data_IF_068622163024
#
_entry.id   IF_068622163024
#
_cell.length_a   1.000
_cell.length_b   1.000
_cell.length_c   1.000
_cell.angle_alpha   90.00
_cell.angle_beta   90.00
_cell.angle_gamma   90.00
#
_symmetry.space_group_name_H-M   'P 1'
#
loop_
_entity.id
_entity.type
_entity.pdbx_description
1 polymer ?
#
# COMPACT_ATOMS: atom_id res chain seq x y z
N UNK A 1 38.17 -17.14 -7.67
CA UNK A 1 36.59 -17.78 -6.91
C UNK A 1 36.06 -16.87 -5.89
N UNK A 2 35.33 -16.40 -6.52
CA UNK A 2 35.15 -15.24 -5.69
C UNK A 2 33.99 -15.20 -4.76
N UNK A 3 33.52 -15.92 -3.92
CA UNK A 3 32.26 -16.27 -2.46
C UNK A 3 32.12 -14.72 -2.06
N UNK A 4 31.51 -14.25 -2.37
CA UNK A 4 31.07 -12.63 -2.41
C UNK A 4 30.79 -12.96 0.02
N UNK A 5 31.35 -12.60 0.33
CA UNK A 5 31.53 -12.88 1.82
C UNK A 5 30.11 -11.92 2.34
N UNK A 6 28.91 -12.77 2.86
CA UNK A 6 28.41 -11.19 3.80
C UNK A 6 28.59 -11.60 5.44
N UNK A 7 28.70 -10.44 5.66
CA UNK A 7 29.01 -10.96 7.42
C UNK A 7 28.00 -11.15 7.95
N UNK A 8 26.17 -10.47 7.42
CA UNK A 8 25.50 -10.55 8.00
C UNK A 8 24.58 -11.91 7.26
N UNK A 9 24.82 -12.82 6.48
CA UNK A 9 24.20 -13.67 6.04
C UNK A 9 24.78 -14.59 6.82
N UNK A 10 25.95 -14.60 7.36
CA UNK A 10 26.92 -15.43 8.13
C UNK A 10 26.39 -15.24 9.60
N UNK A 11 26.01 -14.36 10.53
CA UNK A 11 25.61 -13.99 11.35
C UNK A 11 24.02 -14.40 11.56
N UNK A 12 23.57 -15.14 10.48
CA UNK A 12 21.66 -15.90 10.45
C UNK A 12 21.18 -14.39 10.06
N UNK A 13 21.57 -13.44 9.74
CA UNK A 13 19.99 -12.49 8.87
C UNK A 13 19.54 -12.85 7.71
N UNK A 14 18.63 -12.58 7.90
CA UNK A 14 17.84 -12.76 6.47
C UNK A 14 16.76 -11.87 5.95
N UNK A 15 16.25 -12.19 5.04
CA UNK A 15 15.35 -11.11 4.31
C UNK A 15 14.08 -11.12 4.62
N UNK A 16 13.26 -9.70 5.45
CA UNK A 16 12.49 -9.67 6.04
C UNK A 16 12.86 -9.19 7.58
N UNK A 17 14.02 -9.15 8.00
CA UNK A 17 14.79 -9.07 8.91
C UNK A 17 14.39 -7.34 9.11
N UNK A 18 13.88 -6.84 10.32
CA UNK A 18 14.19 -5.43 10.89
C UNK A 18 14.57 -5.15 11.42
N UNK A 19 16.21 -4.31 11.12
CA UNK A 19 16.93 -3.89 12.10
C UNK A 19 16.71 -2.94 13.24
N UNK A 20 16.92 -3.10 14.17
CA UNK A 20 16.21 -2.17 15.51
C UNK A 20 17.17 -1.66 16.25
N UNK A 21 18.28 -2.15 16.89
CA UNK A 21 19.48 -1.26 17.29
C UNK A 21 20.63 -1.89 16.34
N UNK A 22 22.23 -1.21 16.88
CA UNK A 22 23.43 -1.74 16.11
C UNK A 22 23.55 -1.13 17.83
N UNK A 23 24.99 -1.74 18.53
CA UNK A 23 25.72 -1.28 19.85
C UNK A 23 24.59 -0.51 20.78
N UNK A 24 23.27 -1.06 20.96
CA UNK A 24 22.64 -0.70 22.01
C UNK A 24 21.93 0.57 21.26
N UNK A 25 22.39 1.52 20.42
CA UNK A 25 22.49 2.56 19.67
C UNK A 25 20.74 2.22 18.68
N UNK A 26 19.85 2.84 19.31
CA UNK A 26 18.19 2.42 18.16
C UNK A 26 18.75 3.14 16.76
N UNK A 27 18.51 2.12 15.71
CA UNK A 27 18.80 2.43 14.38
C UNK A 27 17.49 3.33 13.72
N UNK A 28 17.97 4.82 13.03
CA UNK A 28 16.08 5.48 12.74
C UNK A 28 16.76 5.74 11.31
N UNK A 29 17.66 4.95 10.79
CA UNK A 29 18.06 5.51 9.66
C UNK A 29 18.77 4.89 8.94
N UNK A 30 19.24 4.88 7.35
CA UNK A 30 19.96 4.45 6.33
C UNK A 30 21.48 4.71 7.34
N UNK A 31 21.64 6.29 6.96
CA UNK A 31 22.61 7.02 7.37
C UNK A 31 23.53 6.54 8.77
N UNK A 32 22.09 6.82 9.67
CA UNK A 32 22.96 6.36 11.11
C UNK A 32 23.97 5.03 11.14
N UNK A 33 22.83 3.51 10.55
CA UNK A 33 23.27 2.54 10.10
C UNK A 33 24.81 2.75 9.61
N UNK A 34 24.83 3.41 8.74
CA UNK A 34 26.27 3.26 7.98
C UNK A 34 27.16 4.30 8.64
N UNK A 35 26.84 5.29 9.62
CA UNK A 35 27.60 5.36 10.24
C UNK A 35 28.13 4.59 11.86
N UNK A 36 27.15 3.64 12.16
CA UNK A 36 27.80 2.91 13.50
C UNK A 36 28.71 1.70 12.97
N UNK A 37 28.84 1.38 11.81
CA UNK A 37 29.09 0.22 11.01
C UNK A 37 30.62 1.24 10.45
N UNK A 38 30.90 1.87 10.06
CA UNK A 38 32.31 2.80 9.59
C UNK A 38 32.78 3.15 11.14
N UNK A 39 32.35 3.45 12.08
CA UNK A 39 32.71 3.72 13.29
C UNK A 39 33.58 2.35 13.72
N UNK A 40 32.71 1.48 13.81
CA UNK A 40 33.22 0.00 14.40
C UNK A 40 33.97 -0.81 13.50
N UNK A 41 34.86 -0.20 12.57
CA UNK A 41 36.11 -0.98 11.49
C UNK A 41 36.16 -2.25 11.90
N UNK A 42 36.17 -3.30 11.36
CA UNK A 42 36.60 -4.41 12.20
C UNK A 42 36.28 -5.06 13.30
N UNK A 43 35.35 -4.28 13.92
CA UNK A 43 35.08 -4.32 15.08
C UNK A 43 33.70 -5.61 15.28
N UNK A 44 33.03 -5.95 16.15
CA UNK A 44 32.18 -6.88 16.36
C UNK A 44 30.83 -5.92 16.67
N UNK A 45 29.81 -5.80 16.41
CA UNK A 45 29.02 -5.01 16.15
C UNK A 45 27.58 -5.93 17.05
N UNK A 46 27.07 -5.69 17.88
CA UNK A 46 25.43 -6.37 18.42
C UNK A 46 24.67 -5.69 18.01
N UNK A 47 24.07 -6.30 16.80
CA UNK A 47 22.40 -6.24 16.40
C UNK A 47 21.50 -6.45 17.09
N UNK A 48 20.25 -6.13 17.47
CA UNK A 48 18.98 -6.28 17.86
C UNK A 48 18.47 -6.13 16.39
N UNK A 49 17.91 -7.27 16.23
CA UNK A 49 16.38 -7.45 14.92
C UNK A 49 15.44 -7.97 15.36
N UNK A 50 14.30 -7.84 14.69
CA UNK A 50 12.66 -8.43 14.72
C UNK A 50 12.50 -9.15 13.90
N UNK A 51 12.41 -10.67 13.85
CA UNK A 51 11.90 -11.37 12.94
C UNK A 51 10.81 -12.08 13.67
N UNK A 52 9.41 -11.92 12.96
CA UNK A 52 8.15 -12.72 13.31
C UNK A 52 7.78 -12.26 14.20
N UNK A 53 8.00 -10.88 14.78
CA UNK A 53 7.58 -10.13 16.02
C UNK A 53 8.46 -10.05 17.22
N UNK A 54 9.55 -11.55 17.09
CA UNK A 54 10.39 -11.69 17.86
C UNK A 54 12.07 -10.97 18.00
N UNK A 55 12.67 -10.42 19.15
CA UNK A 55 13.63 -9.73 19.47
C UNK A 55 14.71 -10.98 19.07
N UNK A 56 15.76 -11.01 18.20
CA UNK A 56 16.95 -12.00 17.70
C UNK A 56 18.10 -10.97 17.93
N UNK A 57 18.93 -11.40 18.51
CA UNK A 57 20.19 -10.86 19.08
C UNK A 57 21.47 -11.67 17.83
N UNK A 58 21.70 -10.87 17.28
CA UNK A 58 23.30 -11.41 16.39
C UNK A 58 24.27 -10.56 16.62
N UNK A 59 25.50 -10.94 16.50
CA UNK A 59 26.81 -10.18 16.51
C UNK A 59 27.88 -10.25 15.01
N UNK A 60 28.10 -9.48 14.71
CA UNK A 60 28.82 -9.41 13.04
C UNK A 60 29.75 -8.56 13.21
N UNK A 61 31.18 -8.63 12.22
CA UNK A 61 32.33 -7.80 12.09
C UNK A 61 32.19 -7.43 10.66
N UNK A 62 32.52 -5.98 10.46
CA UNK A 62 31.52 -5.15 8.93
C UNK A 62 33.17 -5.54 8.21
N UNK A 63 33.47 -5.66 6.72
CA UNK A 63 34.46 -6.03 6.25
C UNK A 63 34.55 -4.71 4.90
N UNK A 64 35.80 -4.54 5.16
CA UNK A 64 36.29 -3.32 4.32
C UNK A 64 35.68 -4.09 2.65
N UNK A 65 35.01 -3.12 2.16
CA UNK A 65 34.88 -3.06 0.45
C UNK A 65 35.13 -2.18 -0.56
N UNK A 66 36.52 -2.50 -1.04
CA UNK A 66 37.30 -1.58 -2.27
C UNK A 66 36.65 -1.25 -2.85
N UNK A 67 35.61 -1.74 -3.15
CA UNK A 67 34.42 -0.57 -4.54
C UNK A 67 33.69 0.30 -3.98
N UNK A 68 33.73 0.31 -2.42
CA UNK A 68 33.11 1.50 -2.36
C UNK A 68 33.42 1.87 -1.27
N UNK A 69 34.99 2.18 -0.82
CA UNK A 69 35.54 2.55 0.02
C UNK A 69 35.42 2.53 1.48
N UNK A 70 34.45 1.43 1.74
CA UNK A 70 33.58 1.64 3.29
C UNK A 70 33.30 0.31 3.90
N UNK A 71 33.04 0.15 5.08
CA UNK A 71 33.01 -0.72 5.88
C UNK A 71 31.59 -1.12 5.24
N UNK A 72 31.27 -2.47 4.96
CA UNK A 72 29.82 -3.09 4.60
C UNK A 72 29.67 -4.45 5.59
N UNK A 73 28.52 -4.69 5.72
CA UNK A 73 27.76 -5.89 6.73
C UNK A 73 27.14 -7.06 5.59
N UNK A 74 26.95 -6.48 4.08
CA UNK A 74 26.34 -6.86 3.29
C UNK A 74 25.42 -7.17 3.27
N UNK A 75 24.45 -6.15 3.36
CA UNK A 75 22.96 -5.97 3.39
C UNK A 75 22.91 -4.66 2.45
N UNK A 76 21.48 -4.93 1.79
CA UNK A 76 21.29 -4.21 0.82
C UNK A 76 19.60 -3.85 1.97
N UNK A 77 20.02 -2.93 2.80
CA UNK A 77 18.46 -2.12 3.43
C UNK A 77 17.50 -1.02 2.77
N UNK A 78 16.15 -1.42 2.77
CA UNK A 78 15.06 -0.91 1.92
C UNK A 78 14.64 0.27 3.05
N UNK A 79 14.64 1.39 3.20
CA UNK A 79 14.20 2.55 3.70
C UNK A 79 12.90 3.04 4.03
N UNK A 80 12.60 2.84 2.46
CA UNK A 80 11.30 3.35 2.22
C UNK A 80 10.69 2.36 0.56
N UNK A 81 9.18 2.87 0.70
CA UNK A 81 8.47 2.22 -0.43
C UNK A 81 7.30 3.46 -0.65
N UNK A 82 7.18 3.38 -1.71
CA UNK A 82 6.26 4.33 -2.41
C UNK A 82 5.13 3.44 -3.26
N UNK A 83 3.93 3.98 -3.62
CA UNK A 83 3.21 3.61 -4.64
C UNK A 83 2.04 4.60 -4.97
N UNK A 84 1.61 4.16 -6.02
CA UNK A 84 -0.12 4.92 -6.60
C UNK A 84 -0.93 4.33 -5.87
N UNK A 85 -2.16 5.31 -5.38
CA UNK A 85 -3.29 4.18 -4.68
C UNK A 85 -4.31 5.20 -4.80
N UNK A 86 -5.52 5.29 -4.82
CA UNK A 86 -6.96 5.88 -4.64
C UNK A 86 -6.68 6.21 -2.95
N UNK A 87 -7.74 7.47 -2.80
CA UNK A 87 -8.23 7.26 -0.96
C UNK A 87 -9.74 6.98 -1.34
N UNK A 88 -9.95 6.11 -0.70
CA UNK A 88 -11.34 5.55 -0.36
C UNK A 88 -12.30 6.49 -0.33
N UNK A 89 -12.44 6.83 0.87
CA UNK A 89 -12.95 7.37 1.83
C UNK A 89 -12.69 8.62 3.12
N UNK A 90 -12.76 9.59 3.22
CA UNK A 90 -12.68 10.95 4.10
C UNK A 90 -13.74 10.98 5.15
N UNK A 91 -13.65 11.33 6.36
CA UNK A 91 -14.71 11.50 7.55
C UNK A 91 -13.73 12.83 7.81
N UNK A 92 -14.61 13.98 7.58
CA UNK A 92 -14.45 15.16 7.87
C UNK A 92 -14.40 15.54 9.14
N UNK A 93 -15.53 14.98 9.85
CA UNK A 93 -15.93 15.39 11.18
C UNK A 93 -14.24 14.79 12.17
N UNK A 94 -13.59 13.93 11.79
CA UNK A 94 -12.54 13.19 12.81
C UNK A 94 -10.99 13.22 11.34
N UNK A 95 -11.31 14.08 10.42
CA UNK A 95 -10.03 13.68 9.57
C UNK A 95 -9.75 12.59 8.74
N UNK A 96 -10.23 11.48 9.42
CA UNK A 96 -9.54 10.22 9.05
C UNK A 96 -10.30 9.56 7.45
N UNK A 97 -9.21 8.89 6.95
CA UNK A 97 -9.31 8.38 5.95
C UNK A 97 -8.98 6.71 5.88
N UNK A 98 -9.68 6.60 4.86
CA UNK A 98 -9.04 4.79 4.04
C UNK A 98 -8.72 5.07 3.04
N UNK A 99 -7.69 4.05 2.73
CA UNK A 99 -7.51 3.77 1.23
C UNK A 99 -7.04 2.34 0.30
N UNK A 100 -7.23 2.43 -0.58
CA UNK A 100 -6.76 0.76 -1.28
C UNK A 100 -7.59 -0.29 -1.27
N UNK A 101 -8.62 -0.65 0.17
CA UNK A 101 -8.68 -1.57 0.40
C UNK A 101 -7.83 -2.98 0.56
N UNK A 102 -6.75 -2.91 0.41
CA UNK A 102 -5.94 -4.26 0.72
C UNK A 102 -4.16 -3.81 1.49
N UNK A 103 -3.75 -4.61 1.91
CA UNK A 103 -2.54 -4.31 2.90
C UNK A 103 -1.20 -3.70 1.32
N UNK A 104 -0.25 -3.15 1.98
CA UNK A 104 1.05 -2.82 1.26
C UNK A 104 2.03 -3.82 1.97
N UNK A 105 2.07 -4.61 1.20
CA UNK A 105 3.20 -5.61 1.00
C UNK A 105 4.63 -5.44 0.91
N UNK A 106 5.39 -5.98 1.57
CA UNK A 106 6.96 -5.84 1.45
C UNK A 106 7.31 -6.84 -0.06
N UNK A 107 7.89 -6.39 -0.94
CA UNK A 107 8.15 -6.68 -2.25
C UNK A 107 9.03 -8.51 -2.76
N UNK A 108 9.59 -8.61 -1.32
CA UNK A 108 10.78 -9.30 -1.70
C UNK A 108 10.22 -10.39 -0.58
N UNK A 109 9.33 -10.11 0.48
CA UNK A 109 9.02 -11.00 1.57
C UNK A 109 7.35 -11.18 1.53
N UNK A 110 7.03 -10.76 0.22
CA UNK A 110 5.23 -10.57 0.54
C UNK A 110 4.74 -10.27 1.87
N UNK A 111 5.06 -9.98 2.92
CA UNK A 111 4.68 -9.88 3.92
C UNK A 111 3.94 -8.62 4.71
N UNK A 112 3.29 -8.56 4.85
CA UNK A 112 2.47 -7.12 5.24
C UNK A 112 4.09 -6.18 5.95
N UNK A 113 3.46 -4.68 5.44
CA UNK A 113 5.04 -3.89 5.61
C UNK A 113 4.38 -3.22 6.69
N UNK A 114 5.35 -3.42 7.74
CA UNK A 114 5.63 -2.43 9.41
C UNK A 114 5.82 -1.06 8.84
N UNK A 115 4.74 0.03 9.01
CA UNK A 115 5.11 1.28 8.99
C UNK A 115 5.24 1.97 10.35
N UNK A 116 6.27 2.68 10.12
CA UNK A 116 6.50 3.68 11.17
C UNK A 116 5.80 4.80 11.59
N UNK A 117 5.79 5.43 10.00
CA UNK A 117 5.81 6.96 9.62
C UNK A 117 5.40 6.65 8.04
N UNK A 118 4.70 7.19 8.08
CA UNK A 118 4.11 7.56 6.08
C UNK A 118 3.42 8.69 5.89
N UNK A 119 3.24 9.29 4.83
CA UNK A 119 2.91 10.54 4.34
C UNK A 119 1.73 10.31 2.96
N UNK A 120 0.65 10.83 3.02
CA UNK A 120 -0.02 11.32 1.64
C UNK A 120 0.05 12.09 1.14
N UNK A 121 0.87 12.00 -0.40
CA UNK A 121 0.94 13.34 -1.29
C UNK A 121 0.05 12.98 -2.56
N UNK A 122 -0.09 14.12 -3.03
CA UNK A 122 -1.04 14.43 -4.37
C UNK A 122 -0.27 13.99 -5.54
N UNK A 123 -0.85 13.00 -6.39
CA UNK A 123 -0.17 12.67 -7.43
C UNK A 123 -0.64 13.28 -8.85
N UNK A 124 -0.33 13.86 -9.74
CA UNK A 124 -0.73 13.73 -10.93
C UNK A 124 -0.64 13.00 -11.68
N UNK A 125 -1.54 12.44 -12.66
CA UNK A 125 -1.35 11.29 -13.49
C UNK A 125 -1.08 11.72 -14.57
N UNK A 126 0.25 11.39 -15.35
CA UNK A 126 0.87 11.53 -16.30
C UNK A 126 0.53 10.53 -17.55
N UNK A 127 0.33 9.62 -17.12
CA UNK A 127 -0.04 8.20 -18.31
C UNK A 127 -0.57 6.80 -17.75
N UNK A 128 -1.34 6.32 -18.70
CA UNK A 128 -1.75 4.94 -18.28
C UNK A 128 -1.23 4.19 -19.50
N UNK A 129 -0.53 2.71 -18.82
CA UNK A 129 -0.04 1.48 -19.39
C UNK A 129 -1.59 0.30 -19.14
N UNK A 130 -2.05 0.43 -20.53
CA UNK A 130 -3.10 -0.41 -20.62
C UNK A 130 -3.19 -1.77 -19.91
N UNK A 131 -3.97 -2.39 -19.53
CA UNK A 131 -4.03 -3.94 -18.86
C UNK A 131 -4.58 -4.75 -19.72
N UNK A 132 -3.74 -5.76 -20.07
CA UNK A 132 -4.21 -6.92 -21.02
C UNK A 132 -3.87 -8.16 -20.50
N UNK A 133 -4.86 -8.91 -20.80
CA UNK A 133 -4.44 -10.60 -20.99
C UNK A 133 -3.47 -11.29 -20.44
N UNK A 134 -2.71 -11.44 -18.97
CA UNK A 134 -1.63 -12.01 -18.84
C UNK A 134 -0.57 -10.74 -17.93
N UNK A 135 -0.86 -9.62 -18.35
CA UNK A 135 -0.11 -8.31 -18.06
C UNK A 135 -1.22 -7.54 -17.08
N UNK A 136 -1.12 -6.85 -15.63
CA UNK A 136 -1.60 -5.85 -15.30
C UNK A 136 -1.05 -4.23 -15.98
N UNK A 137 -2.39 -3.43 -16.12
CA UNK A 137 -1.50 -2.58 -16.62
C UNK A 137 -1.29 -1.43 -15.07
N UNK A 138 -1.20 -0.11 -15.32
CA UNK A 138 -0.60 0.93 -14.17
C UNK A 138 -1.10 2.22 -14.62
N UNK A 139 -1.79 3.19 -13.52
CA UNK A 139 -1.67 4.65 -14.14
C UNK A 139 -0.56 5.09 -13.33
N UNK A 140 0.21 6.05 -14.25
CA UNK A 140 1.77 6.26 -13.67
C UNK A 140 1.33 7.81 -13.76
N UNK A 141 1.82 8.02 -12.63
CA UNK A 141 1.75 9.67 -11.73
C UNK A 141 3.50 10.11 -11.44
N UNK A 142 3.17 11.54 -10.99
CA UNK A 142 4.31 12.04 -10.72
C UNK A 142 3.76 13.01 -9.20
N UNK A 143 4.62 12.80 -7.95
CA UNK A 143 4.36 13.81 -6.86
C UNK A 143 5.31 14.13 -6.63
N UNK A 144 5.14 15.54 -5.79
CA UNK A 144 5.87 16.33 -5.29
C UNK A 144 5.57 16.43 -3.80
N UNK A 145 7.02 15.95 -2.46
CA UNK A 145 7.13 15.51 -1.45
C UNK A 145 6.39 17.46 -0.56
N UNK A 146 6.13 18.22 -1.51
CA UNK A 146 5.51 19.92 -1.38
C UNK A 146 3.97 19.35 -0.98
N UNK A 147 3.89 18.40 -1.72
CA UNK A 147 2.41 18.10 -1.89
C UNK A 147 2.12 17.42 -0.74
N UNK A 148 2.43 17.53 0.54
CA UNK A 148 1.97 16.30 1.43
C UNK A 148 0.35 16.98 2.02
N UNK A 149 -0.26 16.24 2.05
CA UNK A 149 -1.93 16.25 2.75
C UNK A 149 -1.93 15.57 3.84
N UNK A 150 -1.62 14.66 3.64
CA UNK A 150 -1.79 13.25 5.14
C UNK A 150 -1.06 12.78 5.42
N UNK A 151 -1.28 12.03 6.67
CA UNK A 151 -0.15 10.95 7.63
C UNK A 151 -0.92 9.70 7.63
N UNK A 152 0.03 8.57 7.16
CA UNK A 152 -0.38 7.00 7.65
C UNK A 152 -0.24 6.77 8.75
N UNK A 153 -1.04 6.35 9.91
CA UNK A 153 -0.89 5.73 10.71
C UNK A 153 -0.83 3.64 11.05
N UNK A 154 -1.73 3.63 9.69
CA UNK A 154 -1.93 1.97 10.00
C UNK A 154 -1.87 1.54 8.53
N UNK A 155 -1.26 -0.08 8.16
CA UNK A 155 -1.51 -0.66 7.28
C UNK A 155 -1.75 -2.06 8.09
N UNK A 156 -2.73 -2.46 7.09
CA UNK A 156 -3.81 -3.61 7.65
C UNK A 156 -4.13 -4.38 6.56
N UNK A 157 -4.68 -5.64 6.74
CA UNK A 157 -5.53 -6.37 5.40
C UNK A 157 -6.69 -5.82 4.53
N UNK A 158 -7.28 -4.87 4.85
CA UNK A 158 -8.55 -4.01 4.94
C UNK A 158 -7.83 -2.67 4.53
N UNK A 159 -7.14 -2.42 4.34
CA UNK A 159 -6.42 -0.91 3.52
C UNK A 159 -5.30 -0.16 4.50
N UNK A 160 -5.00 0.59 4.28
CA UNK A 160 -4.34 2.40 4.68
C UNK A 160 -5.13 3.14 5.09
N UNK A 161 -4.95 3.62 6.55
CA UNK A 161 -5.22 4.68 7.24
C UNK A 161 -4.53 5.27 7.90
N UNK A 162 -5.13 6.48 8.36
CA UNK A 162 -4.69 8.03 8.67
C UNK A 162 -5.49 8.95 9.01
N UNK A 163 -4.78 9.97 8.95
CA UNK A 163 -5.11 11.81 8.88
C UNK A 163 -5.01 12.38 7.68
N UNK A 164 -6.45 13.26 7.25
CA UNK A 164 -5.72 14.51 6.47
C UNK A 164 -5.32 15.43 7.42
N UNK A 165 -3.81 15.87 7.10
CA UNK A 165 -3.36 17.00 7.42
C UNK A 165 -3.68 18.42 7.40
N UNK A 166 -4.36 18.41 5.59
CA UNK A 166 -4.74 19.65 4.87
C UNK A 166 -5.74 19.04 3.89
N UNK A 167 -6.93 19.89 4.08
CA UNK A 167 -8.28 19.26 3.40
C UNK A 167 -7.88 19.77 2.28
N UNK A 168 -7.67 20.88 1.73
CA UNK A 168 -7.96 22.06 0.19
C UNK A 168 -7.36 21.27 -0.87
N UNK A 169 -6.77 20.08 -0.19
CA UNK A 169 -6.55 18.22 -1.51
C UNK A 169 -7.57 17.90 -1.36
N UNK A 170 -8.94 17.83 -0.87
CA UNK A 170 -10.10 16.52 -0.47
C UNK A 170 -10.95 17.38 -1.15
N UNK A 171 -10.68 16.78 -2.59
CA UNK A 171 -11.93 17.40 -3.76
C UNK A 171 -13.37 16.07 -3.03
N UNK A 172 -14.28 16.43 -3.14
CA UNK A 172 -15.83 15.64 -3.00
C UNK A 172 -16.60 16.06 -4.49
N UNK A 173 -16.75 14.72 -5.21
CA UNK A 173 -17.78 15.03 -6.72
C UNK A 173 -19.11 14.77 -6.15
N UNK A 174 -19.61 14.23 -5.07
CA UNK A 174 -20.86 14.05 -5.07
C UNK A 174 -21.42 14.39 -3.29
N UNK A 175 -20.55 15.51 -2.48
CA UNK A 175 -20.62 15.48 -1.31
C UNK A 175 -20.25 14.44 -0.64
N UNK A 176 -20.76 14.19 0.86
CA UNK A 176 -20.66 13.23 1.83
C UNK A 176 -21.84 12.04 1.41
N UNK A 177 -21.42 10.96 1.40
CA UNK A 177 -22.59 9.92 1.13
C UNK A 177 -22.59 9.09 2.09
N UNK A 178 -23.99 8.20 2.15
CA UNK A 178 -23.77 6.96 3.08
C UNK A 178 -23.55 5.84 2.96
N UNK A 179 -22.90 4.64 3.39
CA UNK A 179 -22.25 3.54 3.76
C UNK A 179 -23.61 2.54 3.54
N UNK A 180 -23.28 1.54 2.82
CA UNK A 180 -24.42 0.64 2.76
C UNK A 180 -23.78 -1.06 3.76
N UNK A 181 -24.82 -1.70 4.49
CA UNK A 181 -24.21 -2.61 5.15
C UNK A 181 -24.30 -3.95 4.48
N UNK A 182 -23.40 -4.58 4.33
CA UNK A 182 -23.58 -6.52 3.90
C UNK A 182 -24.86 -6.86 2.69
N UNK A 183 -25.62 -6.52 3.81
CA UNK A 183 -26.89 -7.11 3.38
C UNK A 183 -28.15 -6.49 2.67
N UNK A 184 -27.34 -4.85 2.36
CA UNK A 184 -27.81 -4.06 1.16
C UNK A 184 -27.29 -4.06 -0.35
N UNK A 185 -26.43 -4.56 -0.12
CA UNK A 185 -25.55 -5.07 -1.54
C UNK A 185 -25.92 -6.41 -2.77
N UNK A 186 -26.21 -5.76 -3.90
CA UNK A 186 -26.82 -6.68 -4.73
C UNK A 186 -26.03 -7.08 -5.52
N UNK A 187 -25.76 -8.34 -6.04
CA UNK A 187 -25.33 -8.68 -7.70
C UNK A 187 -26.50 -7.64 -8.49
N UNK A 188 -25.87 -6.41 -9.30
CA UNK A 188 -25.92 -6.31 -10.31
C UNK A 188 -25.36 -4.93 -11.17
N UNK A 189 -26.12 -4.14 -11.49
CA UNK A 189 -25.52 -2.83 -11.87
C UNK A 189 -24.93 -1.87 -10.54
N UNK A 190 -23.82 -1.14 -10.70
CA UNK A 190 -23.28 -0.44 -9.81
C UNK A 190 -22.11 0.65 -10.52
N UNK A 191 -21.36 1.52 -9.48
CA UNK A 191 -20.71 2.84 -10.52
C UNK A 191 -19.18 2.25 -9.54
N UNK A 192 -18.11 2.61 -10.35
CA UNK A 192 -16.52 2.67 -9.58
C UNK A 192 -16.80 4.70 -9.45
N UNK A 193 -15.98 5.40 -8.39
CA UNK A 193 -15.22 6.70 -8.55
C UNK A 193 -13.97 6.56 -8.89
N UNK A 194 -13.75 6.77 -9.26
CA UNK A 194 -11.71 6.64 -9.86
C UNK A 194 -11.31 7.70 -11.04
N UNK A 195 -9.84 8.18 -10.80
CA UNK A 195 -9.15 9.31 -11.77
C UNK A 195 -8.91 8.29 -12.83
N UNK A 196 -8.64 8.83 -14.02
CA UNK A 196 -7.66 8.07 -15.19
C UNK A 196 -7.33 8.96 -15.86
N UNK A 197 -7.35 9.69 -15.60
CA UNK A 197 -6.33 11.54 -16.12
C UNK A 197 -6.42 12.28 -14.97
N UNK A 198 -5.20 13.52 -15.16
CA UNK A 198 -4.97 14.75 -13.89
C UNK A 198 -6.29 15.25 -13.81
N UNK A 199 -6.68 15.25 -12.49
CA UNK A 199 -7.91 15.98 -11.52
C UNK A 199 -9.38 15.75 -11.94
N UNK A 200 -9.51 15.10 -13.09
CA UNK A 200 -10.74 14.79 -13.04
C UNK A 200 -11.14 13.34 -12.76
N UNK A 201 -12.26 13.41 -11.53
CA UNK A 201 -12.79 12.08 -10.87
C UNK A 201 -13.71 12.10 -11.58
N UNK A 202 -14.57 10.98 -12.15
CA UNK A 202 -15.22 10.47 -12.79
C UNK A 202 -16.33 8.97 -12.67
N UNK A 203 -17.33 9.01 -12.92
CA UNK A 203 -18.08 7.68 -12.40
C UNK A 203 -17.87 6.88 -13.29
N UNK A 204 -18.08 5.69 -13.17
CA UNK A 204 -17.52 4.55 -14.52
C UNK A 204 -18.53 3.28 -13.83
N UNK A 205 -19.63 3.27 -15.27
CA UNK A 205 -20.26 1.41 -15.01
C UNK A 205 -19.38 0.51 -14.76
N UNK A 206 -19.90 -0.25 -13.65
CA UNK A 206 -19.35 -1.67 -13.27
C UNK A 206 -20.60 -2.84 -13.09
N UNK A 207 -19.89 -4.17 -13.07
CA UNK A 207 -21.47 -5.02 -12.91
C UNK A 207 -20.63 -5.28 -11.32
N UNK A 208 -22.04 -6.23 -10.29
CA UNK A 208 -21.29 -6.74 -8.55
C UNK A 208 -21.79 -8.02 -9.52
N UNK A 209 -20.84 -9.19 -10.22
CA UNK A 209 -20.72 -10.15 -10.66
C UNK A 209 -21.07 -11.35 -9.39
N UNK A 210 -20.47 -11.17 -8.11
CA UNK A 210 -20.34 -12.16 -7.24
C UNK A 210 -20.13 -11.32 -5.73
N UNK A 211 -21.49 -11.51 -4.74
CA UNK A 211 -21.03 -11.30 -3.46
C UNK A 211 -20.68 -12.14 -2.98
N UNK A 212 -19.99 -12.25 -2.17
CA UNK A 212 -19.64 -13.14 -0.95
C UNK A 212 -19.56 -12.87 0.31
N UNK A 213 -20.84 -13.40 1.12
CA UNK A 213 -21.25 -13.42 2.40
C UNK A 213 -19.84 -13.78 3.49
N UNK A 214 -19.39 -12.57 4.25
CA UNK A 214 -18.50 -12.61 5.30
C UNK A 214 -19.09 -12.36 7.05
N UNK A 215 -18.48 -13.13 7.38
CA UNK A 215 -18.60 -13.10 8.75
C UNK A 215 -17.20 -12.47 9.31
N UNK A 216 -16.13 -12.67 9.09
CA UNK A 216 -14.76 -12.37 9.20
C UNK A 216 -14.39 -10.83 8.01
N UNK A 217 -13.20 -10.27 8.40
CA UNK A 217 -12.77 -8.96 7.11
C UNK A 217 -11.87 -10.07 6.68
N UNK A 218 -12.05 -10.11 4.78
CA UNK A 218 -11.47 -9.97 4.22
C UNK A 218 -11.32 -9.51 2.56
N UNK A 219 -10.73 -9.17 1.93
CA UNK A 219 -9.94 -8.60 0.86
C UNK A 219 -10.91 -8.67 -0.53
N UNK A 220 -11.60 -9.88 -0.72
CA UNK A 220 -12.19 -10.68 -1.53
C UNK A 220 -13.65 -11.10 -1.93
N UNK A 221 -14.50 -9.45 -0.67
CA UNK A 221 -15.60 -9.44 -0.47
C UNK A 221 -16.58 -9.35 -1.54
N UNK A 222 -16.28 -9.09 -3.15
CA UNK A 222 -17.08 -9.32 -3.90
C UNK A 222 -16.31 -9.35 -5.36
N UNK A 223 -16.75 -10.03 -6.65
CA UNK A 223 -16.51 -9.93 -8.20
C UNK A 223 -16.99 -8.81 -8.52
N UNK A 224 -15.77 -8.28 -9.13
CA UNK A 224 -16.52 -6.56 -9.78
C UNK A 224 -16.15 -7.26 -11.62
N UNK A 225 -16.87 -6.38 -12.47
CA UNK A 225 -16.30 -6.61 -13.98
C UNK A 225 -16.61 -5.03 -14.42
N UNK A 226 -15.98 -4.30 -15.11
CA UNK A 226 -16.07 -2.81 -15.57
C UNK A 226 -16.89 -3.22 -16.75
N UNK A 227 -17.85 -2.64 -17.05
CA UNK A 227 -18.59 -2.22 -18.63
C UNK A 227 -18.86 -1.41 -18.85
N UNK A 228 -18.14 -0.07 -18.09
CA UNK A 228 -17.83 1.05 -18.99
C UNK A 228 -17.02 1.02 -20.41
N UNK A 229 -17.58 1.95 -21.58
CA UNK A 229 -17.05 1.81 -22.40
C UNK A 229 -15.50 2.59 -22.65
N UNK A 230 -15.30 3.80 -22.51
CA UNK A 230 -14.59 5.06 -22.06
C UNK A 230 -12.99 4.07 -21.32
N UNK A 231 -13.83 3.49 -20.18
CA UNK A 231 -12.73 3.49 -19.19
C UNK A 231 -12.18 2.20 -19.61
N UNK A 232 -12.53 1.01 -20.25
CA UNK A 232 -12.21 -0.22 -21.17
C UNK A 232 -11.19 0.28 -22.33
N UNK A 233 -11.99 1.24 -23.33
CA UNK A 233 -10.75 1.59 -24.31
C UNK A 233 -9.51 2.82 -23.63
N UNK A 234 -9.41 3.05 -22.61
CA UNK A 234 -8.32 3.85 -22.18
C UNK A 234 -7.55 3.01 -21.34
N UNK A 235 -8.02 2.27 -20.96
CA UNK A 235 -6.89 1.34 -19.85
C UNK A 235 -7.26 -0.26 -19.81
N UNK A 236 -7.88 -0.34 -20.30
CA UNK A 236 -7.99 -2.33 -20.27
C UNK A 236 -8.91 -3.06 -19.54
N UNK A 237 -9.38 -2.14 -18.20
CA UNK A 237 -10.12 -2.68 -17.41
C UNK A 237 -9.83 -2.06 -15.96
N UNK A 238 -9.31 -2.46 -15.23
CA UNK A 238 -8.52 -2.16 -13.46
C UNK A 238 -7.50 -2.84 -13.86
N UNK A 239 -7.06 -1.08 -13.75
CA UNK A 239 -5.28 -1.01 -13.10
C UNK A 239 -5.07 -1.10 -11.96
N UNK A 240 -3.53 -0.90 -11.93
CA UNK A 240 -2.81 -0.31 -10.44
C UNK A 240 -2.80 0.31 -10.34
N UNK A 241 -3.11 1.60 -9.52
CA UNK A 241 -3.55 2.83 -8.84
C UNK A 241 -4.84 2.96 -8.61
N UNK A 242 -6.13 2.38 -9.51
CA UNK A 242 -7.37 2.22 -8.41
C UNK A 242 -7.60 1.45 -7.52
N UNK A 243 -6.83 0.82 -7.06
CA UNK A 243 -7.19 0.03 -5.56
C UNK A 243 -7.51 1.03 -4.67
N UNK A 244 -8.50 0.85 -4.24
CA UNK A 244 -9.35 1.80 -3.24
C UNK A 244 -10.25 2.38 -3.96
N UNK A 245 -10.38 2.44 -5.03
CA UNK A 245 -11.71 3.20 -6.14
C UNK A 245 -13.01 2.59 -5.32
N UNK A 246 -13.76 3.63 -4.66
CA UNK A 246 -14.80 4.05 -4.07
C UNK A 246 -16.00 3.19 -5.33
N UNK A 247 -16.99 2.22 -4.70
CA UNK A 247 -17.29 1.98 -5.19
C UNK A 247 -19.24 2.16 -4.81
N UNK A 248 -20.17 2.53 -5.71
CA UNK A 248 -21.05 3.38 -5.42
C UNK A 248 -22.62 2.30 -5.87
N UNK A 249 -23.32 2.07 -5.04
CA UNK A 249 -24.39 1.47 -5.48
C UNK A 249 -25.42 1.86 -4.74
N UNK A 250 -26.84 2.21 -5.14
CA UNK A 250 -28.38 2.72 -4.51
C UNK A 250 -27.71 3.91 -3.64
N UNK A 251 -27.15 4.76 -4.28
CA UNK A 251 -26.15 6.44 -3.83
C UNK A 251 -25.72 5.57 -2.28
N UNK A 252 -24.70 5.17 -1.95
CA UNK A 252 -24.17 4.56 -0.90
C UNK A 252 -22.90 4.01 -1.15
N UNK A 253 -21.63 4.57 -0.83
CA UNK A 253 -20.77 3.83 -0.65
C UNK A 253 -21.00 2.17 -0.60
N UNK A 254 -20.77 1.11 -0.96
CA UNK A 254 -20.83 -0.57 -0.86
C UNK A 254 -19.33 -1.03 -0.56
N UNK A 255 -18.07 -0.50 -1.02
CA UNK A 255 -16.93 -1.15 -0.97
C UNK A 255 -15.90 -0.46 -1.81
N UNK A 256 -15.01 -0.69 -2.32
CA UNK A 256 -13.81 -0.29 -3.00
C UNK A 256 -13.07 -1.63 -3.52
N UNK A 257 -12.57 -1.14 -4.93
CA UNK A 257 -11.52 -2.07 -5.86
C UNK A 257 -10.55 -2.50 -5.27
N UNK A 258 -10.24 -3.80 -5.00
CA UNK A 258 -8.70 -4.08 -4.11
C UNK A 258 -7.83 -4.50 -5.41
N UNK A 259 -7.70 -5.57 -5.98
CA UNK A 259 -7.34 -6.47 -6.95
C UNK A 259 -7.79 -6.80 -8.52
N UNK A 260 -6.87 -6.66 -9.47
CA UNK A 260 -7.54 -7.16 -10.81
C UNK A 260 -7.14 -8.55 -10.76
N UNK A 261 -7.53 -9.64 -11.82
CA UNK A 261 -7.37 -10.33 -12.36
C UNK A 261 -6.61 -10.55 -13.41
N UNK A 262 -5.47 -11.24 -13.24
CA UNK A 262 -4.24 -11.14 -14.02
C UNK A 262 -5.09 -11.74 -15.82
N UNK A 263 -5.67 -12.24 -15.62
CA UNK A 263 -6.40 -12.99 -17.28
C UNK A 263 -7.51 -12.44 -17.73
N UNK A 264 -8.10 -11.76 -16.64
CA UNK A 264 -9.54 -11.00 -17.27
C UNK A 264 -9.27 -9.03 -16.79
N UNK A 265 -8.71 -8.92 -17.14
CA UNK A 265 -7.84 -7.27 -16.58
C UNK A 265 -9.60 -6.49 -16.81
N UNK A 266 -10.80 -6.62 -16.98
CA UNK A 266 -11.92 -6.00 -17.02
C UNK A 266 -12.42 -6.79 -15.62
N UNK A 267 -12.25 -7.35 -14.80
CA UNK A 267 -12.77 -8.07 -13.72
C UNK A 267 -11.47 -7.86 -12.19
N UNK A 268 -12.05 -7.53 -11.62
CA UNK A 268 -11.47 -7.77 -10.15
C UNK A 268 -12.58 -8.44 -9.10
N UNK A 269 -11.63 -8.14 -7.33
CA UNK A 269 -12.05 -8.18 -6.19
C UNK A 269 -12.17 -7.11 -5.94
N UNK A 270 -13.32 -6.94 -5.01
CA UNK A 270 -13.56 -5.69 -4.18
C UNK A 270 -13.67 -6.07 -2.30
N UNK A 271 -13.36 -5.39 -1.50
CA UNK A 271 -13.61 -5.00 -0.16
C UNK A 271 -14.99 -4.40 0.20
N UNK A 272 -15.81 -4.93 1.47
CA UNK A 272 -17.18 -4.09 1.77
C UNK A 272 -16.30 -2.49 2.30
N UNK A 273 -16.69 -1.52 2.42
CA UNK A 273 -16.72 -0.86 3.27
C UNK A 273 -17.01 -0.88 4.80
N UNK A 274 -17.44 -1.80 5.44
CA UNK A 274 -18.00 -2.27 6.40
C UNK A 274 -16.61 -2.70 7.14
N UNK A 275 -16.03 -3.27 6.18
CA UNK A 275 -14.08 -3.99 6.57
C UNK A 275 -13.65 -3.15 7.31
N UNK A 276 -13.45 -2.23 6.38
CA UNK A 276 -12.61 -0.69 6.15
C UNK A 276 -12.92 -0.06 7.30
N UNK A 277 -14.60 0.10 7.58
CA UNK A 277 -14.77 1.36 8.63
C UNK A 277 -14.57 0.77 10.12
N UNK A 278 -14.66 -0.63 10.18
CA UNK A 278 -14.33 -1.07 11.47
C UNK A 278 -12.86 -0.89 12.00
N UNK A 279 -11.91 -1.28 11.00
CA UNK A 279 -10.31 -0.74 11.15
C UNK A 279 -10.26 0.22 12.38
N UNK A 280 -11.57 1.49 11.46
CA UNK A 280 -11.15 2.68 12.52
C UNK A 280 -12.21 3.05 13.50
N UNK A 281 -12.81 1.71 13.88
CA UNK A 281 -13.37 1.38 15.41
C UNK A 281 -15.15 1.79 15.08
N UNK A 282 -15.15 2.30 13.75
CA UNK A 282 -16.58 2.42 13.35
C UNK A 282 -17.77 1.72 12.90
N UNK A 283 -18.55 0.65 13.81
CA UNK A 283 -19.58 -0.28 12.99
C UNK A 283 -21.27 0.46 12.88
N UNK A 284 -21.35 0.02 11.86
CA UNK A 284 -22.90 0.56 11.05
C UNK A 284 -23.52 -0.69 10.92
#
# INVERSE_FOLDING_TARGET
SGKKLSPAAEAGIQVGDSLIEANDIKIGSNKQLYSIINENKNKEIKFKIKRNDEDIYVKLSPIYADNDEAYKIGLWIRDSTAGVGTLTFYIPDSQKFGALGHPINDSDTNTLLKIKDGSVYSSKIISIEQGTKGKPGELRGIFSQSDEFGKIDKNTNEGIYGKIINNDKIGSVKGAMGVAKQSEIKEGPAKILTSIDDGNIKEYDIEIEKINYQTKPGSKSMVIRVTDKELLEKTGGIVQGMSGSPIIQNDKVVGAVTHVFVNRPDMGYAIYIEWMLMQMGICI
#
